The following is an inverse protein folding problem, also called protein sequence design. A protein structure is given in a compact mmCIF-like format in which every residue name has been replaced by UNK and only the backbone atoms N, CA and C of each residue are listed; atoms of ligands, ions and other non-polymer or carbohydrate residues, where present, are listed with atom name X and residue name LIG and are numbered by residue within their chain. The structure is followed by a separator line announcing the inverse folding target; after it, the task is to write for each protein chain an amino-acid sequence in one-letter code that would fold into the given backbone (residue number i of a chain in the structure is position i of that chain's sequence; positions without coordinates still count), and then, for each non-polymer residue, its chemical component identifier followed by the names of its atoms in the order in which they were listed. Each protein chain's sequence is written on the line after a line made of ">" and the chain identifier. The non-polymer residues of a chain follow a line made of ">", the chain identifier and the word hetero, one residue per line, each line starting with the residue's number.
data_IF_888040119604
#
_entry.id   IF_888040119604
#
_cell.length_a   1.000
_cell.length_b   1.000
_cell.length_c   1.000
_cell.angle_alpha   90.00
_cell.angle_beta   90.00
_cell.angle_gamma   90.00
#
_symmetry.space_group_name_H-M   'P 1'
#
loop_
_entity.id
_entity.type
_entity.pdbx_description
1 polymer ?
#
# COMPACT_ATOMS: atom_id res chain seq x y z
N UNK A 1 26.71 9.42 -13.80
CA UNK A 1 25.65 9.46 -12.33
C UNK A 1 25.88 11.03 -12.04
N UNK A 2 26.56 11.50 -12.67
CA UNK A 2 26.93 13.30 -11.83
C UNK A 2 25.34 13.79 -11.82
N UNK A 3 24.52 13.70 -13.57
CA UNK A 3 24.14 15.19 -13.83
C UNK A 3 22.27 15.13 -13.17
N UNK A 4 22.52 14.76 -11.99
CA UNK A 4 21.56 15.01 -11.24
C UNK A 4 21.86 15.15 -9.56
N UNK A 5 23.06 15.17 -9.22
CA UNK A 5 23.54 15.12 -7.91
C UNK A 5 23.19 14.03 -7.06
N UNK A 6 23.14 12.62 -7.43
CA UNK A 6 22.96 11.41 -7.31
C UNK A 6 24.03 10.58 -6.58
N UNK A 7 24.62 10.15 -5.58
CA UNK A 7 25.53 9.07 -5.27
C UNK A 7 24.54 7.51 -5.61
N UNK A 8 25.32 6.89 -6.61
CA UNK A 8 24.95 5.42 -6.27
C UNK A 8 25.50 4.73 -5.16
N UNK A 9 24.34 4.17 -4.20
CA UNK A 9 25.11 2.97 -3.20
C UNK A 9 24.32 1.30 -4.00
N UNK A 10 25.64 0.57 -3.35
CA UNK A 10 25.36 -0.84 -4.37
C UNK A 10 25.21 -1.52 -2.52
N UNK A 11 24.62 -2.74 -2.47
CA UNK A 11 24.52 -3.54 -1.41
C UNK A 11 25.59 -4.38 -2.07
N UNK A 12 26.31 -4.97 -0.86
CA UNK A 12 27.35 -6.27 -0.95
C UNK A 12 26.50 -7.51 -1.58
N UNK A 13 27.03 -7.89 -2.13
CA UNK A 13 27.11 -9.11 -2.92
C UNK A 13 26.02 -10.06 -1.60
N UNK A 14 25.45 -10.88 -2.44
CA UNK A 14 24.73 -12.02 -1.37
C UNK A 14 24.42 -11.45 0.28
N UNK A 15 23.59 -10.44 0.17
CA UNK A 15 23.24 -9.64 1.52
C UNK A 15 21.83 -9.10 1.12
N UNK A 16 20.61 -9.55 0.94
CA UNK A 16 19.42 -9.69 0.52
C UNK A 16 18.42 -8.69 1.49
N UNK A 17 19.23 -8.94 2.60
CA UNK A 17 18.84 -8.40 4.03
C UNK A 17 18.62 -6.57 3.45
N UNK A 18 19.74 -6.01 2.90
CA UNK A 18 20.49 -5.00 2.72
C UNK A 18 18.96 -4.21 2.16
N UNK A 19 18.43 -4.66 1.24
CA UNK A 19 17.17 -4.68 0.53
C UNK A 19 16.02 -4.68 0.84
N UNK A 20 15.92 -5.13 2.32
CA UNK A 20 14.48 -6.13 2.77
C UNK A 20 12.99 -4.92 2.85
N UNK A 21 13.32 -3.74 3.07
CA UNK A 21 12.06 -2.74 2.86
C UNK A 21 11.62 -3.22 1.46
N UNK A 22 12.32 -2.82 0.28
CA UNK A 22 11.62 -2.84 -1.34
C UNK A 22 11.79 -4.05 -1.36
N UNK A 23 11.86 -4.94 -1.05
CA UNK A 23 11.64 -6.56 -1.20
C UNK A 23 10.41 -6.94 -1.27
N UNK A 24 9.98 -6.24 1.01
CA UNK A 24 8.84 -6.79 1.19
C UNK A 24 7.73 -5.95 0.32
N UNK A 25 8.38 -4.50 -0.39
CA UNK A 25 7.25 -3.99 -0.37
C UNK A 25 6.83 -4.49 -2.29
N UNK A 26 7.68 -5.11 -2.89
CA UNK A 26 7.83 -5.41 -4.35
C UNK A 26 7.06 -7.12 -3.77
N UNK A 27 6.65 -7.75 -2.63
CA UNK A 27 6.19 -8.70 -2.88
C UNK A 27 4.43 -8.41 -2.38
N UNK A 28 4.72 -7.28 -1.66
CA UNK A 28 2.66 -7.00 -1.46
C UNK A 28 2.12 -6.71 -2.61
N UNK A 29 3.16 -5.48 -3.74
CA UNK A 29 2.56 -5.17 -4.99
C UNK A 29 2.46 -6.34 -5.68
N UNK A 30 3.15 -7.04 -6.06
CA UNK A 30 3.24 -8.22 -6.81
C UNK A 30 1.36 -9.05 -6.48
N UNK A 31 1.48 -9.37 -5.20
CA UNK A 31 0.24 -9.97 -4.56
C UNK A 31 -0.48 -9.38 -4.84
N UNK A 32 -1.08 -8.16 -4.63
CA UNK A 32 -2.05 -7.11 -5.10
C UNK A 32 -2.54 -6.88 -6.25
N UNK A 33 -1.50 -6.94 -7.19
CA UNK A 33 -1.29 -6.91 -8.65
C UNK A 33 -2.47 -8.44 -8.97
N UNK A 34 -1.77 -9.24 -8.25
CA UNK A 34 -2.19 -11.01 -8.78
C UNK A 34 -3.57 -11.04 -8.36
N UNK A 35 -4.16 -10.32 -7.60
CA UNK A 35 -5.13 -10.67 -6.81
C UNK A 35 -6.29 -9.73 -7.96
N UNK A 36 -6.11 -8.84 -8.57
CA UNK A 36 -6.87 -7.99 -9.16
C UNK A 36 -6.67 -8.27 -10.75
N UNK A 37 -5.27 -9.15 -10.86
CA UNK A 37 -5.63 -9.49 -12.32
C UNK A 37 -6.38 -10.74 -12.53
N UNK A 38 -6.50 -11.61 -11.19
CA UNK A 38 -7.50 -12.75 -11.28
C UNK A 38 -8.93 -12.36 -10.75
N UNK A 39 -9.70 -10.88 -10.95
CA UNK A 39 -10.67 -10.55 -10.96
C UNK A 39 -11.31 -9.80 -12.21
N UNK A 40 -10.09 -9.36 -12.86
CA UNK A 40 -11.11 -8.17 -14.12
C UNK A 40 -9.94 -8.14 -15.05
N UNK A 41 -9.00 -9.33 -15.67
CA UNK A 41 -8.79 -9.47 -17.00
C UNK A 41 -6.78 -9.42 -16.65
N UNK A 42 -6.49 -9.20 -17.96
CA UNK A 42 -5.39 -9.54 -18.19
C UNK A 42 -4.01 -8.05 -17.98
N UNK A 43 -4.35 -7.05 -17.92
CA UNK A 43 -3.87 -5.66 -18.47
C UNK A 43 -3.44 -5.11 -16.77
N UNK A 44 -2.09 -5.64 -16.61
CA UNK A 44 -1.77 -4.80 -15.17
C UNK A 44 -1.14 -3.63 -15.37
N UNK A 45 -0.89 -3.15 -16.24
CA UNK A 45 -0.22 -2.08 -16.53
C UNK A 45 -1.58 -1.03 -16.42
N UNK A 46 -2.82 -0.84 -16.73
CA UNK A 46 -3.82 -0.39 -16.55
C UNK A 46 -4.08 -0.16 -15.34
N UNK A 47 -4.20 -1.60 -14.12
CA UNK A 47 -4.60 -1.87 -12.75
C UNK A 47 -3.33 -1.49 -11.69
N UNK A 48 -1.94 -0.79 -12.64
CA UNK A 48 -0.50 -0.79 -11.77
C UNK A 48 -1.03 0.60 -10.99
N UNK A 49 -1.53 2.08 -11.50
CA UNK A 49 -1.86 3.01 -11.14
C UNK A 49 -2.85 2.92 -9.45
N UNK A 50 -3.64 2.36 -9.84
CA UNK A 50 -4.69 2.04 -9.09
C UNK A 50 -4.38 1.41 -7.57
N UNK A 51 -3.35 0.56 -8.09
CA UNK A 51 -3.08 -0.75 -6.75
C UNK A 51 -1.97 0.02 -6.48
N UNK A 52 -0.77 1.21 -7.06
CA UNK A 52 0.06 1.46 -6.19
C UNK A 52 -0.89 2.99 -5.17
N UNK A 53 -1.51 3.12 -5.70
CA UNK A 53 -2.65 4.48 -4.90
C UNK A 53 -2.97 3.75 -4.05
N UNK A 54 -4.02 2.10 -4.03
CA UNK A 54 -4.23 1.52 -2.48
C UNK A 54 -3.52 1.22 -1.61
N UNK A 55 -2.06 1.48 -2.51
CA UNK A 55 -1.07 0.70 -1.70
C UNK A 55 -0.32 2.01 -0.50
N UNK A 56 -0.31 2.74 -0.66
CA UNK A 56 0.37 3.91 -0.51
C UNK A 56 -0.83 5.09 -0.22
N UNK A 57 -2.05 5.02 0.34
CA UNK A 57 -2.94 5.38 0.35
C UNK A 57 -3.73 4.82 2.14
N UNK A 58 -3.58 3.67 1.56
CA UNK A 58 -3.33 2.59 3.02
C UNK A 58 -2.43 3.13 4.47
N UNK A 59 -3.13 3.03 5.43
CA UNK A 59 -2.15 2.72 6.89
C UNK A 59 -1.83 1.35 6.89
N UNK A 60 -0.15 1.11 6.53
CA UNK A 60 0.70 -0.24 6.67
C UNK A 60 0.02 -1.07 7.88
N UNK A 61 0.03 -2.19 7.76
CA UNK A 61 0.05 -2.93 9.34
C UNK A 61 1.19 -3.30 10.01
N UNK A 62 2.16 -2.15 10.17
CA UNK A 62 3.17 -2.44 11.33
C UNK A 62 2.66 -1.69 12.37
N UNK A 63 3.77 -2.45 13.47
CA UNK A 63 2.83 -1.72 14.87
C UNK A 63 3.56 -0.05 15.03
N UNK A 64 2.64 0.52 15.62
CA UNK A 64 2.49 2.18 15.61
C UNK A 64 2.38 3.23 14.54
N UNK A 65 2.17 2.13 13.85
CA UNK A 65 2.03 2.73 11.99
C UNK A 65 0.55 3.36 12.23
N UNK A 66 0.30 4.77 12.54
CA UNK A 66 -1.03 5.76 12.37
C UNK A 66 -1.33 6.23 11.18
N UNK A 67 -0.13 6.20 10.08
CA UNK A 67 -0.78 7.17 8.81
C UNK A 67 -0.36 6.48 7.89
N UNK A 68 -0.86 6.66 6.89
CA UNK A 68 -0.41 6.08 5.58
C UNK A 68 0.82 6.67 4.55
N UNK A 69 1.45 6.41 4.09
CA UNK A 69 2.96 6.65 3.07
C UNK A 69 2.59 8.14 2.90
N UNK A 70 1.07 7.99 2.03
CA UNK A 70 1.03 9.11 1.23
C UNK A 70 0.58 10.39 2.43
N UNK A 71 0.11 10.19 2.87
CA UNK A 71 0.05 11.49 4.31
C UNK A 71 1.00 11.76 4.84
N UNK A 72 2.30 10.72 4.79
CA UNK A 72 3.43 11.82 4.99
C UNK A 72 4.32 12.47 4.18
N UNK A 73 4.09 12.41 3.21
CA UNK A 73 4.92 12.54 2.09
C UNK A 73 3.94 14.09 1.74
N UNK A 74 2.17 14.00 1.75
CA UNK A 74 1.82 15.56 1.90
C UNK A 74 1.70 15.85 2.98
N UNK A 75 1.70 15.52 4.08
CA UNK A 75 1.69 16.41 5.38
C UNK A 75 0.16 16.56 5.51
N UNK A 76 -0.86 15.65 5.00
CA UNK A 76 -2.44 15.63 5.20
C UNK A 76 -2.93 14.50 4.75
N UNK A 77 -3.95 14.60 5.31
CA UNK A 77 -4.88 12.91 4.84
C UNK A 77 -5.28 13.15 3.48
N UNK A 78 -5.00 12.20 2.64
CA UNK A 78 -5.15 11.63 0.88
C UNK A 78 -6.39 11.68 0.71
N UNK A 79 -6.68 12.62 -0.19
CA UNK A 79 -8.45 13.10 -1.05
C UNK A 79 -8.33 11.56 -1.87
N UNK A 80 -9.00 10.72 -1.67
CA UNK A 80 -9.31 9.69 -2.35
C UNK A 80 -11.09 10.07 -2.95
N UNK A 81 -11.35 9.44 -4.37
CA UNK A 81 -12.47 9.87 -4.81
C UNK A 81 -13.80 9.07 -3.87
N UNK A 82 -13.34 7.53 -2.76
CA UNK A 82 -14.00 7.27 -1.74
C UNK A 82 -14.33 8.50 -0.61
N UNK A 83 -13.39 9.14 -0.41
CA UNK A 83 -13.53 9.81 0.67
C UNK A 83 -14.16 11.24 0.41
N UNK A 84 -14.56 11.17 -0.50
CA UNK A 84 -15.52 12.68 -1.44
C UNK A 84 -17.08 12.06 -1.13
N UNK A 85 -17.39 11.10 -0.71
CA UNK A 85 -18.81 10.51 -0.53
C UNK A 85 -19.30 10.40 0.95
N UNK A 86 -19.79 11.60 1.30
CA UNK A 86 -20.10 12.42 2.38
C UNK A 86 -20.71 10.68 3.40
N UNK A 87 -21.31 10.37 2.47
CA UNK A 87 -21.69 8.63 3.48
C UNK A 87 -20.55 8.09 3.72
N UNK A 88 -19.47 8.02 3.30
CA UNK A 88 -18.05 7.20 3.92
C UNK A 88 -17.60 8.47 4.93
N UNK A 89 -18.44 8.68 5.94
CA UNK A 89 -17.51 9.23 7.20
C UNK A 89 -15.88 8.83 7.52
N UNK A 90 -14.80 9.41 7.42
CA UNK A 90 -13.76 9.63 7.25
C UNK A 90 -12.51 8.84 7.29
N UNK A 91 -11.43 8.72 6.60
CA UNK A 91 -10.51 7.96 6.47
C UNK A 91 -9.79 7.17 7.58
N UNK A 92 -10.23 7.54 8.13
CA UNK A 92 -9.32 7.43 9.88
C UNK A 92 -10.45 6.64 10.91
N UNK A 93 -11.73 6.43 10.77
CA UNK A 93 -12.48 5.94 11.41
C UNK A 93 -12.16 4.43 11.70
N UNK A 94 -11.49 3.80 12.44
CA UNK A 94 -10.91 2.29 13.17
C UNK A 94 -12.03 1.48 13.02
N UNK A 95 -13.53 1.84 12.55
CA UNK A 95 -14.03 0.62 12.87
C UNK A 95 -14.33 0.22 11.06
N UNK A 96 -14.77 0.94 10.21
CA UNK A 96 -14.54 0.72 8.78
C UNK A 96 -13.10 -0.83 8.49
N UNK A 97 -12.19 -1.18 9.10
CA UNK A 97 -11.54 -2.32 9.31
C UNK A 97 -11.69 -3.04 10.29
N UNK A 98 -12.37 -2.90 11.66
CA UNK A 98 -13.18 -3.64 12.45
C UNK A 98 -14.52 -4.70 12.32
N UNK A 99 -14.79 -4.22 11.34
CA UNK A 99 -16.49 -4.72 10.67
C UNK A 99 -16.08 -5.83 9.65
N UNK A 100 -14.83 -6.23 9.20
CA UNK A 100 -14.28 -7.57 8.42
C UNK A 100 -13.82 -8.06 9.46
N UNK A 101 -13.97 -8.28 10.86
CA UNK A 101 -13.08 -9.33 11.43
C UNK A 101 -14.65 -9.89 12.66
N UNK A 102 -15.94 -8.91 12.00
CA UNK A 102 -16.89 -10.16 12.51
C UNK A 102 -17.23 -11.73 11.25
N UNK A 103 -17.09 -11.39 10.49
CA UNK A 103 -17.38 -12.83 9.78
C UNK A 103 -15.64 -13.45 9.61
N UNK A 104 -15.33 -14.07 11.05
CA UNK A 104 -14.65 -15.09 11.14
C UNK A 104 -14.66 -15.65 12.81
N UNK A 105 -15.80 -15.99 13.19
CA UNK A 105 -16.27 -17.15 14.15
C UNK A 105 -17.69 -17.37 14.21
N UNK A 106 -17.23 -18.50 12.79
CA UNK A 106 -18.05 -19.95 12.98
C UNK A 106 -17.30 -20.81 13.57
N UNK A 107 -17.37 -21.35 15.00
CA UNK A 107 -16.20 -22.15 14.96
C UNK A 107 -16.73 -23.89 14.37
N UNK A 108 -16.08 -24.86 14.73
CA UNK A 108 -15.66 -25.55 13.73
C UNK A 108 -16.90 -26.29 12.93
#
# INVERSE_FOLDING_TARGET
>A
MEKLGSSSLFTSSYRPESNGIIERFHRTLKNSLDSILNLEGDSWKETLPFVTLGLRSTIPAIPGSTFSSMHYVLGSAPRLPLSLNKRASAPNNKKLFQSSNEIKYAQP
#
